data_IF_936301360157
#
_entry.id   IF_936301360157
#
_cell.length_a   1.000
_cell.length_b   1.000
_cell.length_c   1.000
_cell.angle_alpha   90.00
_cell.angle_beta   90.00
_cell.angle_gamma   90.00
#
_symmetry.space_group_name_H-M   'P 1'
#
loop_
_entity.id
_entity.type
_entity.pdbx_description
1 polymer ?
#
# COMPACT_ATOMS: atom_id res chain seq x y z
N UNK A 1 -43.71 0.08 17.83
CA UNK A 1 -43.43 -0.95 18.39
C UNK A 1 -43.91 -0.82 19.58
N UNK A 2 -44.57 -2.42 19.95
CA UNK A 2 -45.77 -2.63 21.10
C UNK A 2 -45.42 -3.94 21.86
N UNK A 3 -45.25 -3.59 23.10
CA UNK A 3 -45.18 -4.47 24.03
C UNK A 3 -46.45 -4.78 24.83
N UNK A 4 -46.98 -6.23 24.48
CA UNK A 4 -47.78 -6.64 25.48
C UNK A 4 -47.83 -7.74 26.61
N UNK A 5 -47.80 -7.91 28.09
CA UNK A 5 -47.92 -8.65 29.15
C UNK A 5 -49.29 -9.48 29.34
N UNK A 6 -48.88 -11.05 29.32
CA UNK A 6 -49.78 -12.13 30.08
C UNK A 6 -49.62 -12.48 30.72
N UNK A 7 -50.02 -12.04 32.14
CA UNK A 7 -49.90 -13.57 33.48
C UNK A 7 -50.97 -14.00 33.80
N UNK A 8 -50.86 -15.55 33.98
CA UNK A 8 -52.05 -16.08 34.21
C UNK A 8 -51.67 -17.29 34.89
N UNK A 9 -51.55 -17.42 36.56
CA UNK A 9 -50.67 -18.28 36.81
C UNK A 9 -49.71 -18.73 36.98
N UNK A 10 -49.37 -19.81 36.44
CA UNK A 10 -47.87 -20.39 36.08
C UNK A 10 -47.34 -19.92 34.22
N UNK A 11 -48.64 -19.58 34.16
CA UNK A 11 -48.23 -19.32 32.54
C UNK A 11 -47.53 -17.07 32.48
N UNK A 12 -46.16 -17.09 32.25
CA UNK A 12 -45.63 -15.88 31.73
C UNK A 12 -45.67 -15.48 30.14
N UNK A 13 -46.23 -14.33 29.76
CA UNK A 13 -45.88 -14.48 28.28
C UNK A 13 -46.04 -13.11 27.93
N UNK A 14 -44.80 -12.80 26.89
CA UNK A 14 -44.49 -11.31 27.08
C UNK A 14 -44.37 -11.21 25.35
N UNK A 15 -45.18 -10.64 24.36
CA UNK A 15 -45.58 -10.16 23.23
C UNK A 15 -44.88 -8.95 22.60
N UNK A 16 -43.43 -8.79 21.61
CA UNK A 16 -43.28 -7.81 21.34
C UNK A 16 -43.45 -7.70 19.82
N UNK A 17 -44.08 -7.08 19.66
CA UNK A 17 -44.21 -6.69 18.33
C UNK A 17 -43.72 -5.36 17.75
N UNK A 18 -42.15 -5.62 17.23
CA UNK A 18 -41.68 -4.78 16.57
C UNK A 18 -42.01 -3.76 15.06
N UNK A 19 -41.55 -3.14 14.41
CA UNK A 19 -41.88 -2.69 12.89
C UNK A 19 -42.08 -3.28 12.00
N UNK A 20 -43.41 -3.73 11.47
CA UNK A 20 -43.27 -4.69 10.06
C UNK A 20 -43.95 -6.04 10.35
N UNK A 21 -44.79 -5.71 11.20
CA UNK A 21 -45.91 -7.01 11.53
C UNK A 21 -44.69 -8.25 12.32
N UNK A 22 -43.73 -7.95 12.80
CA UNK A 22 -42.81 -9.20 13.45
C UNK A 22 -43.53 -8.96 15.03
N UNK A 23 -43.38 -10.00 15.27
CA UNK A 23 -44.11 -10.84 16.63
C UNK A 23 -42.65 -11.64 17.62
N UNK A 24 -42.31 -11.37 18.44
CA UNK A 24 -41.41 -12.05 19.38
C UNK A 24 -42.07 -12.45 20.19
N UNK A 25 -42.67 -13.66 20.73
CA UNK A 25 -43.29 -14.00 21.80
C UNK A 25 -42.41 -14.69 22.93
N UNK A 26 -42.38 -14.56 23.89
CA UNK A 26 -41.01 -15.30 25.10
C UNK A 26 -42.55 -15.44 25.84
N UNK A 27 -42.46 -17.07 26.15
CA UNK A 27 -43.00 -17.48 27.35
C UNK A 27 -42.79 -18.45 27.98
N UNK A 28 -42.61 -18.04 29.55
CA UNK A 28 -42.27 -19.24 30.64
C UNK A 28 -43.79 -19.65 31.22
N UNK A 29 -43.47 -21.33 31.25
CA UNK A 29 -44.33 -21.98 32.17
C UNK A 29 -43.74 -23.15 32.76
N UNK A 30 -43.67 -23.21 34.11
CA UNK A 30 -43.63 -24.65 34.98
C UNK A 30 -42.17 -24.79 34.44
N UNK A 31 -41.40 -23.40 34.64
CA UNK A 31 -39.69 -23.36 34.75
C UNK A 31 -38.96 -23.72 33.48
N UNK A 32 -40.11 -23.73 32.40
CA UNK A 32 -39.31 -23.90 30.96
C UNK A 32 -39.62 -22.59 30.07
N UNK A 33 -38.70 -22.12 29.54
CA UNK A 33 -38.88 -20.43 29.12
C UNK A 33 -38.98 -20.75 27.09
N UNK A 34 -39.68 -20.51 26.92
CA UNK A 34 -40.01 -20.77 25.27
C UNK A 34 -40.19 -19.58 24.50
N UNK A 35 -39.26 -18.92 23.15
CA UNK A 35 -39.64 -18.05 22.24
C UNK A 35 -39.39 -18.29 20.61
N UNK A 36 -40.88 -18.21 20.37
CA UNK A 36 -41.61 -18.05 19.04
C UNK A 36 -41.22 -16.66 18.50
N UNK A 37 -40.96 -16.54 17.20
CA UNK A 37 -40.99 -15.65 16.20
C UNK A 37 -41.90 -15.74 15.30
N UNK A 38 -42.80 -14.89 14.67
CA UNK A 38 -43.55 -14.95 13.65
C UNK A 38 -43.45 -13.64 12.78
N UNK A 39 -43.09 -13.58 11.66
CA UNK A 39 -42.66 -12.86 10.71
C UNK A 39 -43.53 -12.71 9.38
N UNK A 40 -44.15 -11.76 9.20
CA UNK A 40 -45.33 -11.27 8.11
C UNK A 40 -45.09 -12.11 6.82
N UNK A 41 -45.91 -12.48 5.86
CA UNK A 41 -45.78 -13.33 4.83
C UNK A 41 -45.05 -12.56 3.41
N UNK A 42 -44.98 -10.99 3.91
CA UNK A 42 -44.20 -9.73 3.24
C UNK A 42 -42.88 -9.84 3.43
N UNK A 43 -42.22 -10.11 4.57
CA UNK A 43 -41.09 -9.95 5.13
C UNK A 43 -40.36 -11.84 5.08
N UNK A 44 -41.09 -12.82 4.37
CA UNK A 44 -40.35 -13.47 3.97
C UNK A 44 -39.34 -13.82 3.31
N UNK A 45 -38.35 -14.25 3.37
CA UNK A 45 -36.97 -14.31 2.17
C UNK A 45 -35.64 -12.88 2.88
N UNK A 46 -36.47 -11.75 3.29
CA UNK A 46 -35.71 -10.16 4.10
C UNK A 46 -35.20 -10.54 5.17
N UNK A 47 -35.90 -11.71 6.04
CA UNK A 47 -34.90 -11.83 7.52
C UNK A 47 -33.92 -12.50 7.69
N UNK A 48 -32.92 -12.18 7.84
CA UNK A 48 -31.75 -12.90 8.13
C UNK A 48 -31.78 -13.03 9.78
N UNK A 49 -31.49 -13.99 9.94
CA UNK A 49 -31.05 -14.66 11.16
C UNK A 49 -31.83 -15.58 12.24
N UNK A 50 -33.04 -15.96 11.08
CA UNK A 50 -34.31 -16.81 12.09
C UNK A 50 -34.48 -18.02 11.29
N UNK A 51 -34.23 -19.22 11.30
CA UNK A 51 -34.59 -20.41 10.49
C UNK A 51 -35.08 -21.23 11.62
N UNK A 52 -36.61 -21.47 11.25
CA UNK A 52 -37.42 -22.34 11.85
C UNK A 52 -38.66 -22.87 11.33
N UNK A 53 -38.77 -24.05 10.68
CA UNK A 53 -40.10 -24.46 9.96
C UNK A 53 -40.77 -24.69 10.97
N UNK A 54 -42.39 -24.68 11.04
CA UNK A 54 -43.25 -25.39 12.19
C UNK A 54 -43.51 -26.47 11.35
N UNK A 55 -42.91 -27.68 11.62
CA UNK A 55 -43.28 -29.11 11.03
C UNK A 55 -44.62 -29.56 12.57
N UNK A 56 -45.26 -28.91 12.83
CA UNK A 56 -47.02 -29.33 13.46
C UNK A 56 -46.91 -30.26 14.34
N UNK A 57 -45.53 -30.87 14.60
CA UNK A 57 -45.74 -32.24 15.88
C UNK A 57 -44.94 -31.48 17.16
N UNK A 58 -44.06 -30.79 17.71
CA UNK A 58 -43.41 -30.40 18.67
C UNK A 58 -42.90 -29.07 18.93
N UNK A 59 -43.44 -28.33 19.32
CA UNK A 59 -43.36 -26.63 19.65
C UNK A 59 -41.24 -26.36 20.21
N UNK A 60 -40.70 -27.05 20.34
CA UNK A 60 -39.04 -27.34 20.83
C UNK A 60 -37.62 -27.47 20.27
N UNK A 61 -37.74 -27.67 18.96
CA UNK A 61 -36.17 -27.94 17.99
C UNK A 61 -36.19 -26.73 17.11
N UNK A 62 -36.18 -25.85 17.13
CA UNK A 62 -35.11 -24.53 15.85
C UNK A 62 -33.71 -25.41 16.15
N UNK A 63 -33.67 -26.38 14.91
CA UNK A 63 -31.98 -27.44 14.19
C UNK A 63 -31.77 -26.68 13.49
N UNK A 64 -30.73 -26.08 13.63
CA UNK A 64 -29.83 -25.22 12.95
C UNK A 64 -29.66 -25.65 11.34
N UNK A 65 -30.75 -25.98 10.55
CA UNK A 65 -30.35 -26.21 9.11
C UNK A 65 -29.26 -24.95 8.76
N UNK A 66 -28.53 -25.76 7.39
CA UNK A 66 -27.47 -24.87 7.25
C UNK A 66 -27.69 -23.92 5.75
N UNK A 67 -27.13 -22.64 5.99
CA UNK A 67 -27.51 -21.51 5.41
C UNK A 67 -28.27 -22.08 4.20
N UNK A 68 -29.56 -20.92 3.81
CA UNK A 68 -30.15 -20.98 2.45
C UNK A 68 -29.32 -20.80 1.92
N UNK A 69 -29.25 -21.36 -0.08
CA UNK A 69 -28.14 -21.33 -0.95
C UNK A 69 -28.23 -19.82 -1.22
N UNK A 70 -26.59 -20.04 -1.45
CA UNK A 70 -25.81 -18.75 -1.74
C UNK A 70 -25.52 -18.23 -0.69
N UNK A 71 -26.17 -18.50 0.76
CA UNK A 71 -25.49 -17.62 1.77
C UNK A 71 -24.80 -17.95 2.80
N UNK A 72 -23.45 -17.82 3.38
CA UNK A 72 -22.60 -18.16 4.46
C UNK A 72 -22.58 -17.30 5.89
N UNK A 73 -22.29 -17.91 6.70
CA UNK A 73 -21.42 -17.32 8.29
C UNK A 73 -22.67 -17.84 9.11
N UNK A 74 -22.26 -17.67 10.13
CA UNK A 74 -22.76 -18.10 11.46
C UNK A 74 -24.24 -17.70 11.59
N UNK A 75 -24.99 -17.19 10.98
CA UNK A 75 -26.15 -15.80 11.24
C UNK A 75 -26.64 -15.96 9.70
N UNK A 76 -25.83 -16.76 8.54
CA UNK A 76 -26.12 -16.31 6.93
C UNK A 76 -26.20 -15.31 6.70
N UNK A 77 -25.34 -14.27 7.23
CA UNK A 77 -25.38 -12.83 6.64
C UNK A 77 -24.24 -11.84 5.92
N UNK A 78 -23.88 -13.19 5.53
CA UNK A 78 -22.88 -13.24 4.37
C UNK A 78 -23.50 -13.62 2.75
N UNK A 79 -22.73 -13.48 1.43
CA UNK A 79 -23.47 -14.09 0.82
C UNK A 79 -22.26 -14.96 0.21
N UNK A 80 -22.36 -16.20 -0.37
CA UNK A 80 -21.12 -17.44 -0.66
C UNK A 80 -21.14 -17.00 -2.13
N UNK A 81 -20.23 -16.05 -2.05
CA UNK A 81 -19.14 -15.94 -3.53
C UNK A 81 -18.14 -16.89 -3.94
N UNK A 82 -18.00 -17.32 -5.66
CA UNK A 82 -16.99 -17.83 -5.50
C UNK A 82 -15.68 -16.86 -5.17
N UNK A 83 -14.56 -17.72 -5.18
CA UNK A 83 -13.64 -17.70 -4.78
C UNK A 83 -12.81 -18.02 -3.44
N UNK A 84 -11.68 -18.00 -2.88
CA UNK A 84 -11.23 -18.14 -1.63
C UNK A 84 -9.96 -17.08 -1.48
N UNK A 85 -10.01 -15.83 -0.72
CA UNK A 85 -10.74 -14.94 -0.29
C UNK A 85 -12.25 -14.71 -1.13
N UNK A 86 -13.24 -14.16 -0.76
CA UNK A 86 -14.31 -13.99 -1.80
C UNK A 86 -13.73 -13.46 -2.57
N UNK A 87 -14.52 -13.12 -4.07
CA UNK A 87 -13.90 -12.61 -5.65
C UNK A 87 -12.38 -12.28 -5.97
N UNK A 88 -11.50 -13.34 -4.63
CA UNK A 88 -9.86 -13.19 -5.22
C UNK A 88 -9.29 -12.25 -3.94
N UNK A 89 -10.48 -11.33 -2.86
CA UNK A 89 -9.87 -10.12 -2.87
C UNK A 89 -9.93 -9.07 -3.64
N UNK A 90 -10.20 -9.11 -4.85
CA UNK A 90 -10.28 -7.87 -6.04
C UNK A 90 -11.17 -8.04 -6.60
N UNK A 91 -12.55 -7.67 -5.89
CA UNK A 91 -13.98 -7.69 -6.67
C UNK A 91 -14.68 -7.59 -5.36
N UNK A 92 -16.28 -6.83 -5.27
CA UNK A 92 -17.45 -6.64 -4.63
C UNK A 92 -18.20 -7.85 -5.24
N UNK A 93 -18.52 -8.89 -3.76
CA UNK A 93 -19.35 -9.64 -3.77
C UNK A 93 -20.81 -8.83 -3.57
N UNK A 94 -21.39 -9.17 -4.92
CA UNK A 94 -22.84 -8.65 -4.98
C UNK A 94 -24.10 -9.60 -5.91
N UNK A 95 -25.64 -9.15 -5.41
CA UNK A 95 -26.37 -9.84 -6.12
C UNK A 95 -26.92 -8.83 -7.43
N UNK A 96 -27.31 -9.78 -8.42
CA UNK A 96 -27.66 -9.28 -9.74
C UNK A 96 -29.07 -9.07 -9.45
N UNK A 97 -30.10 -9.50 -9.06
CA UNK A 97 -31.52 -8.86 -8.70
C UNK A 97 -31.84 -9.98 -7.07
N UNK A 98 -32.37 -9.41 -6.59
CA UNK A 98 -32.96 -9.82 -4.95
C UNK A 98 -33.42 -11.09 -5.28
N UNK A 99 -32.68 -11.58 -3.88
CA UNK A 99 -32.69 -13.46 -3.85
C UNK A 99 -32.12 -14.07 -4.84
N UNK A 100 -31.73 -13.07 -6.08
CA UNK A 100 -30.36 -13.62 -7.23
C UNK A 100 -29.49 -14.51 -6.81
N UNK A 101 -28.60 -15.40 -7.06
CA UNK A 101 -27.34 -16.38 -7.10
C UNK A 101 -26.45 -14.83 -6.96
N UNK A 102 -25.23 -14.72 -6.17
CA UNK A 102 -23.89 -13.80 -5.80
C UNK A 102 -22.87 -14.02 -6.99
N UNK A 103 -22.65 -12.95 -7.42
CA UNK A 103 -21.78 -12.89 -8.61
C UNK A 103 -20.38 -11.96 -7.87
N UNK A 104 -19.42 -12.03 -8.11
CA UNK A 104 -17.91 -10.80 -8.16
C UNK A 104 -18.38 -9.72 -9.50
N UNK A 105 -18.55 -8.67 -8.84
CA UNK A 105 -18.28 -7.53 -9.41
C UNK A 105 -16.86 -6.96 -9.67
N UNK A 106 -16.24 -7.23 -10.40
CA UNK A 106 -14.37 -7.33 -10.34
C UNK A 106 -14.14 -6.07 -10.50
N UNK A 107 -13.13 -6.09 -9.99
CA UNK A 107 -12.67 -4.21 -9.74
C UNK A 107 -11.32 -4.16 -11.55
N UNK A 108 -11.48 -2.87 -11.82
CA UNK A 108 -10.96 -2.79 -12.71
C UNK A 108 -9.16 -3.89 -13.08
N UNK A 109 -9.23 -4.55 -14.25
CA UNK A 109 -7.96 -5.27 -14.38
C UNK A 109 -8.16 -7.16 -13.92
N UNK A 110 -9.62 -6.81 -13.10
CA UNK A 110 -9.76 -8.35 -12.77
C UNK A 110 -11.13 -9.02 -13.60
N UNK A 111 -10.51 -9.98 -13.90
CA UNK A 111 -11.75 -11.03 -14.33
C UNK A 111 -11.70 -12.37 -14.15
N UNK A 112 -12.68 -13.12 -15.00
CA UNK A 112 -13.18 -14.50 -14.12
C UNK A 112 -14.52 -14.11 -13.38
N UNK A 113 -14.80 -15.89 -13.15
CA UNK A 113 -15.79 -16.03 -11.84
C UNK A 113 -15.60 -15.12 -10.50
N UNK A 114 -14.61 -15.22 -9.94
CA UNK A 114 -13.86 -15.39 -8.95
C UNK A 114 -12.98 -13.91 -8.54
N UNK A 115 -12.58 -13.03 -9.98
CA UNK A 115 -11.77 -12.31 -9.84
C UNK A 115 -10.31 -12.40 -9.72
N UNK A 116 -9.83 -13.93 -9.52
CA UNK A 116 -8.72 -14.62 -9.93
C UNK A 116 -7.97 -14.27 -11.15
N UNK A 117 -8.31 -13.71 -11.95
CA UNK A 117 -7.91 -14.02 -13.23
C UNK A 117 -7.27 -12.37 -13.80
N UNK A 118 -6.86 -12.19 -13.86
CA UNK A 118 -5.95 -11.07 -14.74
C UNK A 118 -7.09 -10.79 -16.07
N UNK A 119 -7.76 -10.08 -15.97
CA UNK A 119 -8.81 -9.50 -17.47
C UNK A 119 -7.68 -8.39 -17.73
N UNK A 120 -7.10 -8.21 -18.89
CA UNK A 120 -6.37 -7.35 -19.45
C UNK A 120 -7.00 -6.47 -20.35
N UNK A 121 -6.99 -5.30 -20.03
CA UNK A 121 -8.64 -4.36 -20.35
C UNK A 121 -8.78 -3.98 -21.87
N UNK A 122 -7.79 -4.39 -22.80
CA UNK A 122 -7.78 -4.53 -23.87
C UNK A 122 -6.76 -5.81 -25.07
N UNK A 123 -7.66 -6.09 -25.93
CA UNK A 123 -7.26 -7.32 -26.38
C UNK A 123 -5.61 -7.05 -26.76
N UNK A 124 -4.65 -7.66 -26.53
CA UNK A 124 -3.19 -7.68 -26.76
C UNK A 124 -2.57 -7.67 -28.10
N UNK A 125 -2.92 -6.84 -29.18
CA UNK A 125 -3.23 -6.35 -30.13
C UNK A 125 -2.84 -7.77 -30.87
N UNK A 126 -2.68 -8.05 -31.86
CA UNK A 126 -1.85 -9.64 -32.88
C UNK A 126 -0.96 -10.26 -31.83
N UNK A 127 -0.41 -9.60 -30.56
CA UNK A 127 0.65 -10.64 -30.08
C UNK A 127 0.27 -11.17 -28.89
N UNK A 128 -1.19 -11.31 -28.37
CA UNK A 128 -1.64 -12.64 -27.40
C UNK A 128 -0.98 -12.32 -25.87
N UNK A 129 -1.38 -13.02 -24.77
CA UNK A 129 -1.50 -13.16 -23.40
C UNK A 129 -0.32 -12.03 -22.61
N UNK A 130 -1.08 -11.04 -22.69
CA UNK A 130 -0.72 -9.90 -21.44
C UNK A 130 1.26 -9.57 -21.77
N UNK A 131 1.66 -8.65 -22.53
CA UNK A 131 2.90 -7.99 -22.73
C UNK A 131 4.03 -9.04 -22.97
N UNK A 132 4.15 -9.74 -24.58
CA UNK A 132 5.13 -10.07 -25.00
C UNK A 132 6.82 -9.59 -24.09
N UNK A 133 7.50 -10.32 -24.19
CA UNK A 133 8.75 -10.04 -23.84
C UNK A 133 9.72 -9.07 -24.46
N UNK A 134 9.93 -7.73 -23.58
CA UNK A 134 10.33 -7.15 -24.55
C UNK A 134 9.65 -5.46 -25.02
N UNK A 135 8.24 -5.61 -24.26
CA UNK A 135 7.25 -4.94 -24.29
C UNK A 135 6.11 -4.49 -22.88
N UNK A 136 5.96 -2.99 -23.10
CA UNK A 136 5.19 -2.66 -20.98
C UNK A 136 4.22 -1.56 -22.03
N UNK A 137 3.75 -1.03 -20.63
CA UNK A 137 2.77 -0.14 -20.54
C UNK A 137 1.51 -0.27 -20.33
N UNK A 138 0.45 0.23 -20.49
CA UNK A 138 -1.06 0.07 -20.20
C UNK A 138 -1.58 -1.00 -21.20
N UNK A 139 -1.19 -0.53 -22.82
CA UNK A 139 -1.44 -1.39 -24.12
C UNK A 139 -0.13 -2.06 -24.41
N UNK A 140 0.72 -2.36 -23.97
CA UNK A 140 2.18 -3.13 -24.70
C UNK A 140 2.82 -2.36 -25.59
N UNK A 141 2.65 -0.83 -25.78
CA UNK A 141 3.03 0.07 -26.56
C UNK A 141 4.54 0.82 -26.01
N UNK A 142 4.56 0.33 -25.20
CA UNK A 142 5.86 0.59 -24.54
C UNK A 142 7.24 -0.18 -25.02
N UNK A 143 7.91 0.15 -25.71
CA UNK A 143 9.11 -0.88 -25.97
C UNK A 143 9.92 -0.56 -24.96
N UNK A 144 10.40 -2.01 -23.91
CA UNK A 144 11.02 -2.10 -23.07
C UNK A 144 12.53 -2.37 -23.19
N UNK A 145 12.72 -0.76 -23.52
CA UNK A 145 13.77 -1.01 -24.20
C UNK A 145 14.90 -0.38 -23.11
N UNK A 146 16.32 -0.84 -22.63
CA UNK A 146 16.95 -0.10 -21.63
C UNK A 146 17.49 1.44 -21.69
N UNK A 147 17.13 1.69 -20.54
CA UNK A 147 17.99 3.28 -20.75
C UNK A 147 19.06 3.46 -21.42
N UNK A 148 18.76 4.48 -22.85
CA UNK A 148 20.11 4.79 -23.65
C UNK A 148 20.48 5.84 -23.03
N UNK A 149 21.85 6.10 -23.12
CA UNK A 149 22.43 7.22 -22.86
C UNK A 149 23.87 7.55 -24.34
N UNK A 150 23.75 8.46 -25.09
CA UNK A 150 24.72 8.76 -26.38
C UNK A 150 24.87 7.13 -27.38
N UNK A 151 23.45 6.86 -27.21
CA UNK A 151 23.30 5.70 -28.40
C UNK A 151 23.92 4.00 -27.70
N UNK A 152 24.26 3.91 -26.77
CA UNK A 152 24.59 2.77 -26.46
C UNK A 152 24.03 2.27 -25.25
N UNK A 153 23.53 1.18 -24.94
CA UNK A 153 22.65 0.58 -24.04
C UNK A 153 23.13 0.57 -22.60
N UNK A 154 22.82 1.30 -21.49
CA UNK A 154 23.64 1.68 -20.20
C UNK A 154 24.57 2.26 -20.36
N UNK A 155 24.63 2.92 -20.85
CA UNK A 155 26.22 3.75 -21.27
C UNK A 155 27.80 3.13 -21.90
N UNK A 156 26.69 1.95 -22.06
CA UNK A 156 28.21 0.85 -22.16
C UNK A 156 28.54 0.20 -21.26
N UNK A 157 28.40 0.64 -19.70
CA UNK A 157 29.37 0.20 -18.47
C UNK A 157 27.73 -0.12 -17.58
N UNK A 158 27.33 -1.72 -18.15
CA UNK A 158 26.32 -2.18 -17.66
C UNK A 158 25.69 -3.08 -18.49
N UNK A 159 24.89 -4.31 -17.69
CA UNK A 159 24.24 -4.85 -18.40
C UNK A 159 22.43 -4.66 -18.20
N UNK A 160 21.85 -4.42 -19.11
CA UNK A 160 20.48 -4.40 -18.44
C UNK A 160 19.89 -5.86 -18.30
N UNK A 161 18.74 -5.80 -17.73
CA UNK A 161 17.94 -6.59 -16.98
C UNK A 161 16.81 -6.47 -17.07
N UNK A 162 16.04 -7.39 -16.70
CA UNK A 162 14.17 -6.32 -16.38
C UNK A 162 14.08 -7.55 -15.27
N UNK A 163 13.69 -6.25 -14.05
CA UNK A 163 13.50 -6.54 -12.98
C UNK A 163 11.65 -6.09 -12.47
N UNK A 164 11.12 -6.84 -12.73
CA UNK A 164 9.68 -6.86 -12.72
C UNK A 164 9.10 -6.58 -14.24
N UNK A 165 8.38 -5.69 -14.50
CA UNK A 165 8.37 -5.41 -15.69
C UNK A 165 9.04 -4.01 -16.06
N UNK A 166 10.41 -3.62 -15.37
CA UNK A 166 11.22 -2.50 -15.48
C UNK A 166 12.32 -2.51 -16.22
N UNK A 167 12.87 -2.29 -17.08
CA UNK A 167 14.16 -2.38 -17.84
C UNK A 167 15.79 -1.50 -16.84
N UNK A 168 15.80 -1.95 -16.69
CA UNK A 168 16.91 -1.27 -15.26
C UNK A 168 18.75 -1.58 -15.48
N UNK A 169 19.38 -0.77 -15.62
CA UNK A 169 20.65 -1.16 -16.19
C UNK A 169 21.50 -1.23 -14.65
N UNK A 170 21.94 -2.85 -14.48
CA UNK A 170 23.16 -3.03 -13.60
C UNK A 170 24.38 -2.85 -13.62
N UNK A 171 24.47 -1.87 -13.13
CA UNK A 171 26.35 -1.20 -13.43
C UNK A 171 27.29 -2.28 -13.30
N UNK A 172 28.00 -2.00 -14.07
CA UNK A 172 29.81 -2.30 -13.75
C UNK A 172 30.40 -1.61 -12.63
N UNK A 173 31.52 -2.08 -12.18
CA UNK A 173 32.30 -1.70 -11.03
C UNK A 173 32.68 -0.43 -11.24
N UNK A 174 32.46 0.57 -10.49
CA UNK A 174 33.00 1.98 -10.47
C UNK A 174 31.98 2.85 -11.21
N UNK A 175 30.71 2.37 -11.72
CA UNK A 175 29.88 2.87 -12.36
C UNK A 175 28.52 3.19 -11.58
N UNK A 176 27.70 4.15 -11.51
CA UNK A 176 26.23 4.37 -10.90
C UNK A 176 25.23 5.37 -11.47
N UNK A 177 24.13 5.23 -10.71
CA UNK A 177 22.69 5.71 -11.33
C UNK A 177 22.03 4.87 -12.52
N UNK A 178 20.69 5.31 -12.91
CA UNK A 178 19.86 4.25 -13.63
C UNK A 178 20.50 4.21 -15.39
N UNK A 179 21.58 4.73 -15.49
CA UNK A 179 22.10 4.32 -16.75
C UNK A 179 23.65 4.17 -17.15
N UNK A 180 24.07 3.98 -15.93
CA UNK A 180 25.80 3.45 -15.49
C UNK A 180 26.49 4.66 -16.38
N UNK A 181 25.77 5.88 -16.74
CA UNK A 181 26.63 7.50 -16.89
C UNK A 181 27.30 7.88 -16.05
N UNK A 182 27.42 7.81 -14.84
CA UNK A 182 27.68 7.94 -13.81
C UNK A 182 28.91 7.36 -12.69
N UNK A 183 30.21 7.96 -12.16
CA UNK A 183 31.21 7.05 -11.28
C UNK A 183 30.74 6.90 -10.04
N UNK A 184 31.10 6.03 -9.18
CA UNK A 184 30.82 5.93 -8.10
C UNK A 184 31.62 7.01 -7.10
N UNK A 185 31.41 7.58 -5.93
CA UNK A 185 32.42 8.60 -5.21
C UNK A 185 33.53 8.09 -5.20
N UNK A 186 34.28 9.38 -5.53
CA UNK A 186 35.52 9.68 -5.75
C UNK A 186 36.28 8.60 -6.76
N UNK A 187 35.36 8.42 -7.64
CA UNK A 187 35.98 7.72 -8.93
C UNK A 187 35.62 8.82 -10.06
N UNK A 188 36.54 9.07 -11.09
CA UNK A 188 36.58 10.23 -12.15
C UNK A 188 37.43 9.35 -13.46
N UNK A 189 36.81 10.49 -14.82
CA UNK A 189 37.24 9.74 -15.98
C UNK A 189 36.47 9.37 -16.43
N UNK A 190 36.83 9.19 -18.34
CA UNK A 190 35.54 8.60 -19.06
C UNK A 190 35.03 7.09 -18.79
N UNK A 191 36.11 6.44 -17.99
CA UNK A 191 36.48 5.08 -17.61
C UNK A 191 35.84 4.72 -15.92
N UNK A 192 35.31 5.72 -15.48
CA UNK A 192 35.87 5.85 -14.06
C UNK A 192 36.66 4.81 -13.10
N UNK A 193 37.81 5.01 -13.73
CA UNK A 193 39.30 4.07 -13.61
C UNK A 193 40.40 4.68 -12.86
N UNK A 194 39.37 6.11 -12.74
CA UNK A 194 40.78 7.60 -11.92
C UNK A 194 40.31 7.76 -10.56
N UNK A 195 41.09 7.71 -9.49
CA UNK A 195 40.84 7.96 -8.09
C UNK A 195 40.76 9.61 -8.20
N UNK A 196 39.77 10.31 -7.86
CA UNK A 196 39.54 11.91 -7.70
C UNK A 196 40.10 11.88 -6.09
N UNK A 197 41.27 12.29 -6.18
CA UNK A 197 41.73 13.19 -5.15
C UNK A 197 41.17 14.78 -4.56
N UNK A 198 40.53 14.81 -3.56
CA UNK A 198 39.57 16.21 -2.69
C UNK A 198 40.60 16.23 -1.54
N UNK A 199 40.27 17.88 -0.92
CA UNK A 199 41.01 18.47 -0.14
C UNK A 199 40.60 17.79 1.24
N UNK A 200 41.25 17.01 1.66
CA UNK A 200 40.80 16.43 3.07
C UNK A 200 39.63 15.06 3.14
N UNK A 201 39.63 14.75 2.36
CA UNK A 201 38.52 13.91 1.89
C UNK A 201 37.10 14.44 2.01
N UNK A 202 37.05 15.68 1.92
CA UNK A 202 35.88 16.29 2.61
C UNK A 202 35.14 15.85 3.60
N UNK A 203 35.95 16.06 4.45
CA UNK A 203 36.27 15.81 6.04
C UNK A 203 34.09 14.77 6.47
N UNK A 204 34.56 13.69 5.20
CA UNK A 204 33.45 12.83 5.18
C UNK A 204 31.81 13.43 5.22
N UNK A 205 31.86 14.70 5.37
CA UNK A 205 30.96 15.82 5.17
C UNK A 205 30.30 16.63 3.58
N UNK A 206 30.61 15.97 2.67
CA UNK A 206 30.80 16.33 1.17
C UNK A 206 30.49 14.97 0.14
N UNK A 207 30.74 15.61 -0.96
CA UNK A 207 30.49 14.49 -2.06
C UNK A 207 32.05 15.48 -2.81
N UNK A 208 32.88 14.39 -2.93
CA UNK A 208 34.01 15.05 -3.62
C UNK A 208 33.91 14.68 -5.20
N UNK A 209 33.74 15.92 -6.01
CA UNK A 209 33.09 16.18 -7.31
C UNK A 209 34.74 16.24 -8.26
N UNK A 210 34.90 15.78 -9.37
CA UNK A 210 36.16 15.91 -10.16
C UNK A 210 35.82 17.78 -11.13
N UNK A 211 37.39 18.02 -10.93
CA UNK A 211 37.24 19.54 -11.72
C UNK A 211 37.36 19.75 -13.10
N UNK A 212 35.97 19.39 -13.83
CA UNK A 212 36.07 19.45 -15.17
C UNK A 212 36.27 18.16 -16.47
N UNK A 213 35.46 18.01 -17.44
CA UNK A 213 35.98 17.31 -18.22
C UNK A 213 37.07 16.58 -18.88
N UNK A 214 37.96 16.05 -18.07
CA UNK A 214 38.85 14.84 -18.49
C UNK A 214 39.75 15.56 -18.89
N UNK A 215 40.66 15.99 -18.92
CA UNK A 215 41.74 16.34 -20.19
C UNK A 215 42.96 15.29 -19.30
N UNK A 216 42.93 14.47 -20.32
CA UNK A 216 43.77 13.07 -20.78
C UNK A 216 45.11 12.92 -19.37
N UNK A 217 45.59 12.21 -19.05
CA UNK A 217 47.28 11.52 -18.80
C UNK A 217 47.54 11.91 -17.76
N UNK A 218 46.68 12.18 -16.22
CA UNK A 218 46.96 11.98 -14.86
C UNK A 218 46.33 11.12 -13.90
N UNK A 219 47.51 10.18 -13.50
CA UNK A 219 47.03 8.83 -12.60
C UNK A 219 46.11 9.07 -11.41
N UNK A 220 45.69 10.79 -11.09
CA UNK A 220 44.61 10.90 -10.38
C UNK A 220 43.48 12.71 -10.44
N UNK A 221 42.81 12.42 -10.72
CA UNK A 221 42.00 13.59 -10.92
C UNK A 221 41.95 14.37 -9.62
N UNK A 222 41.87 15.87 -9.50
CA UNK A 222 41.62 16.65 -8.35
C UNK A 222 40.02 17.45 -8.45
N UNK A 223 39.79 17.24 -7.37
CA UNK A 223 37.88 17.58 -7.49
C UNK A 223 38.11 18.46 -6.00
N UNK A 224 36.87 19.17 -6.21
CA UNK A 224 36.62 20.40 -4.92
C UNK A 224 35.34 19.10 -4.29
N UNK A 225 34.94 19.96 -2.96
CA UNK A 225 33.84 19.14 -2.33
C UNK A 225 32.67 19.63 -2.55
N UNK A 226 31.92 19.41 -2.48
CA UNK A 226 30.16 19.61 -2.59
C UNK A 226 29.56 19.52 -1.36
N UNK A 227 29.71 20.16 -0.40
CA UNK A 227 29.26 20.00 1.08
C UNK A 227 27.68 19.86 1.55
N UNK A 228 27.45 18.83 2.27
CA UNK A 228 26.29 18.80 2.69
C UNK A 228 25.94 19.63 3.63
N UNK A 229 24.56 20.19 3.57
CA UNK A 229 23.77 21.00 4.47
C UNK A 229 24.23 21.22 5.66
N UNK A 230 24.90 22.46 6.43
CA UNK A 230 25.60 23.03 7.31
C UNK A 230 26.76 22.50 7.68
N UNK A 231 27.71 22.38 6.29
CA UNK A 231 29.22 22.80 6.44
C UNK A 231 30.13 23.47 5.05
N UNK A 232 30.55 23.84 5.29
CA UNK A 232 31.26 24.85 4.01
C UNK A 232 32.84 24.69 4.47
N UNK A 233 33.82 25.34 3.48
CA UNK A 233 35.18 25.60 2.97
C UNK A 233 35.27 24.17 2.27
N UNK A 234 36.95 24.34 1.74
CA UNK A 234 37.36 23.67 0.73
C UNK A 234 37.25 22.13 1.07
N UNK A 235 37.24 21.77 2.01
CA UNK A 235 37.50 20.25 2.94
C UNK A 235 35.63 19.76 3.65
N UNK A 236 34.47 20.78 3.71
CA UNK A 236 33.63 20.78 4.37
C UNK A 236 33.63 20.38 5.85
N UNK A 237 35.38 20.82 6.33
CA UNK A 237 35.32 20.60 7.90
C UNK A 237 34.75 21.88 8.64
N UNK A 238 33.78 23.39 8.30
CA UNK A 238 33.52 24.44 8.81
C UNK A 238 32.22 24.17 8.89
N UNK A 239 31.77 24.94 9.87
CA UNK A 239 30.19 24.51 10.11
C UNK A 239 29.63 26.07 9.34
N UNK A 240 28.60 25.80 8.56
CA UNK A 240 27.78 26.71 8.00
C UNK A 240 26.59 27.24 9.49
N UNK A 241 27.09 27.98 9.68
CA UNK A 241 26.14 27.94 10.97
C UNK A 241 24.71 28.78 10.72
N UNK A 242 23.56 29.29 11.33
CA UNK A 242 22.56 29.81 11.27
C UNK A 242 22.70 31.12 11.57
N UNK A 243 22.58 32.30 11.30
CA UNK A 243 22.51 33.28 11.91
C UNK A 243 23.48 34.63 11.38
N UNK A 244 24.37 34.05 10.25
CA UNK A 244 25.25 34.73 9.33
C UNK A 244 25.27 36.52 9.33
N UNK A 245 25.85 36.84 9.21
CA UNK A 245 27.24 37.06 9.10
C UNK A 245 28.05 36.55 10.38
N UNK A 246 27.41 36.84 12.00
CA UNK A 246 27.75 36.04 13.21
C UNK A 246 27.42 34.88 13.38
N UNK A 247 28.13 33.83 13.71
CA UNK A 247 27.36 32.40 14.14
C UNK A 247 26.34 32.55 15.42
N UNK A 248 25.05 31.87 15.06
CA UNK A 248 23.99 32.19 15.70
C UNK A 248 24.01 33.76 16.06
N UNK A 249 23.83 34.85 14.83
CA UNK A 249 23.41 36.14 15.13
C UNK A 249 24.10 36.64 16.20
N UNK A 250 25.49 36.20 16.83
CA UNK A 250 26.08 36.86 17.97
C UNK A 250 25.40 36.29 19.37
N UNK A 251 24.49 34.91 19.68
CA UNK A 251 23.41 34.98 20.77
C UNK A 251 23.52 33.71 21.22
N UNK A 252 24.54 33.08 20.62
CA UNK A 252 24.78 31.59 20.92
C UNK A 252 25.45 30.93 20.40
N UNK A 253 26.02 29.35 20.85
CA UNK A 253 27.09 28.87 19.94
C UNK A 253 26.44 27.72 18.43
N UNK A 254 27.21 27.07 18.18
CA UNK A 254 26.85 26.36 17.14
C UNK A 254 27.05 25.06 17.29
N UNK A 255 26.18 24.14 17.56
CA UNK A 255 26.86 22.51 17.12
C UNK A 255 26.49 21.84 16.66
N UNK A 256 26.86 20.89 15.63
CA UNK A 256 26.28 19.66 15.08
C UNK A 256 25.31 18.78 16.04
N UNK A 257 24.37 18.12 14.76
CA UNK A 257 23.13 17.31 15.33
C UNK A 257 23.62 16.06 15.02
N UNK A 258 22.96 15.08 15.68
CA UNK A 258 23.77 13.94 15.96
C UNK A 258 22.88 13.28 14.30
N UNK A 259 21.80 13.54 14.19
CA UNK A 259 20.79 12.78 12.84
C UNK A 259 22.07 13.65 11.60
N UNK A 260 22.64 14.27 11.74
CA UNK A 260 23.73 15.55 11.03
C UNK A 260 23.09 16.84 10.21
N UNK A 261 23.68 18.09 9.92
CA UNK A 261 23.17 19.53 10.14
C UNK A 261 24.21 20.20 11.24
N UNK A 262 23.94 21.21 11.29
CA UNK A 262 23.97 22.39 12.38
C UNK A 262 22.89 23.04 13.40
N UNK A 263 22.82 23.33 14.41
CA UNK A 263 21.60 24.02 15.05
C UNK A 263 22.47 24.69 15.97
N UNK A 264 21.85 25.87 16.12
CA UNK A 264 22.66 26.84 17.27
C UNK A 264 21.79 26.54 19.05
N UNK A 265 22.71 26.51 19.59
CA UNK A 265 22.31 26.36 21.53
C UNK A 265 22.25 28.01 21.71
N UNK A 266 21.07 28.77 21.98
CA UNK A 266 21.22 30.03 22.23
C UNK A 266 21.56 30.28 24.00
N UNK A 267 22.04 31.57 24.10
CA UNK A 267 22.54 32.11 25.27
C UNK A 267 21.26 32.48 25.90
N UNK A 268 21.13 32.36 27.22
CA UNK A 268 20.21 32.63 27.99
C UNK A 268 19.33 34.18 27.69
N UNK A 269 18.21 33.98 27.62
CA UNK A 269 17.05 35.59 27.25
C UNK A 269 16.84 35.47 25.39
N UNK A 270 17.69 34.23 24.63
CA UNK A 270 17.44 34.37 23.14
C UNK A 270 16.89 32.74 22.55
N UNK A 271 15.99 32.64 21.87
CA UNK A 271 15.35 31.66 20.95
C UNK A 271 15.20 32.13 19.88
N UNK A 272 15.55 30.45 19.17
CA UNK A 272 14.79 30.87 17.85
C UNK A 272 15.85 29.61 16.97
N UNK A 273 15.28 29.60 15.62
CA UNK A 273 16.78 28.89 14.92
C UNK A 273 18.11 29.70 14.33
N UNK A 274 17.96 30.92 14.70
CA UNK A 274 19.83 31.78 14.80
C UNK A 274 20.06 32.36 15.81
N UNK A 275 19.23 32.51 16.82
CA UNK A 275 19.44 32.70 18.60
C UNK A 275 20.73 33.62 18.16
#
# INVERSE_FOLDING_TARGET
MSVRYYLNGSRHKIIITAGDDVNVTAASYSGVLSVAVAVSNTLQGNVSGLCGAYDGVLENEFYWRGCPPNRRGQYCQLLDCPGTPDCGGFGTCTLARPGGTPYCECEPYFGGNDCSQLSCPVSCGSHGSCCVAGYGGVNCDVPLVCPMSNATECAGHGQCTVVGNTPTCICDEGFTGPMCAACDEGLGGNDCNLNVSCPGSCSGRGLCVPDGPTANLSVSLNGTCSCFSGYEGADCSQLRCPGSPSACSGNGYCREREQGGVECICDEGFAGANC
#
